data_IF_442613981157
#
_entry.id   IF_442613981157
#
_cell.length_a   1.000
_cell.length_b   1.000
_cell.length_c   1.000
_cell.angle_alpha   90.00
_cell.angle_beta   90.00
_cell.angle_gamma   90.00
#
_symmetry.space_group_name_H-M   'P 1'
#
loop_
_entity.id
_entity.type
_entity.pdbx_description
1 polymer ?
#
# COMPACT_ATOMS: atom_id res chain seq x y z
N UNK A 1 33.96 8.48 -16.02
CA UNK A 1 32.80 7.51 -16.63
C UNK A 1 31.83 7.27 -15.50
N UNK A 2 31.11 7.97 -15.03
CA UNK A 2 30.50 7.77 -14.10
C UNK A 2 28.89 8.28 -14.19
N UNK A 3 28.21 7.32 -15.10
CA UNK A 3 27.06 7.24 -15.24
C UNK A 3 26.48 5.65 -15.25
N UNK A 4 26.30 5.95 -13.97
CA UNK A 4 25.81 5.32 -13.24
C UNK A 4 24.25 4.74 -12.25
N UNK A 5 24.21 6.15 -12.07
CA UNK A 5 23.54 6.97 -10.77
C UNK A 5 22.62 7.52 -11.02
N UNK A 6 22.10 7.78 -12.25
CA UNK A 6 20.80 8.61 -12.75
C UNK A 6 19.69 7.37 -12.64
N UNK A 7 19.76 6.10 -13.16
CA UNK A 7 18.42 5.67 -13.55
C UNK A 7 17.86 4.23 -12.15
N UNK A 8 17.81 4.68 -11.11
CA UNK A 8 17.24 3.97 -9.81
C UNK A 8 15.50 4.67 -9.84
N UNK A 9 15.34 5.94 -10.64
CA UNK A 9 14.34 6.80 -9.69
C UNK A 9 13.17 7.33 -10.92
N UNK A 10 12.96 6.82 -12.40
CA UNK A 10 12.16 6.99 -13.11
C UNK A 10 10.76 6.55 -12.42
N UNK A 11 9.98 5.53 -11.85
CA UNK A 11 8.75 5.84 -11.04
C UNK A 11 8.39 7.17 -10.30
N UNK A 12 7.36 7.84 -11.01
CA UNK A 12 6.85 8.83 -9.48
C UNK A 12 6.66 8.63 -8.19
N UNK A 13 6.80 8.51 -6.96
CA UNK A 13 7.03 8.98 -5.95
C UNK A 13 5.26 8.00 -5.75
N UNK A 14 5.55 7.35 -4.42
CA UNK A 14 4.04 6.24 -4.26
C UNK A 14 3.41 8.14 -3.90
N UNK A 15 1.62 8.01 -3.84
CA UNK A 15 0.63 9.22 -3.67
C UNK A 15 0.15 8.81 -2.28
N UNK A 16 0.02 8.96 -1.35
CA UNK A 16 -0.83 8.62 -0.21
C UNK A 16 -2.33 8.60 -0.77
N UNK A 17 -2.83 10.09 -0.90
CA UNK A 17 -4.09 10.79 -1.64
C UNK A 17 -4.81 9.29 -2.66
N UNK A 18 -4.11 8.84 -3.88
CA UNK A 18 -4.60 8.10 -4.78
C UNK A 18 -4.65 6.28 -4.17
N UNK A 19 -3.45 6.23 -3.53
CA UNK A 19 -3.82 4.64 -2.74
C UNK A 19 -5.16 5.13 -1.99
N UNK A 20 -5.63 6.20 -1.19
CA UNK A 20 -6.61 5.68 -0.32
C UNK A 20 -7.70 6.00 -1.55
N UNK A 21 -7.87 6.42 -2.48
CA UNK A 21 -8.90 6.47 -3.75
C UNK A 21 -9.13 4.76 -3.69
N UNK A 22 -7.72 4.03 -4.17
CA UNK A 22 -8.22 2.96 -4.66
C UNK A 22 -8.42 1.66 -3.61
N UNK A 23 -8.26 2.23 -2.10
CA UNK A 23 -9.31 1.43 -0.89
C UNK A 23 -9.97 1.30 -1.30
N UNK A 24 -10.98 2.93 -1.39
CA UNK A 24 -12.29 3.40 -1.14
C UNK A 24 -12.77 2.60 -2.07
N UNK A 25 -12.60 2.76 -3.63
CA UNK A 25 -13.43 1.90 -4.59
C UNK A 25 -13.23 0.40 -3.46
N UNK A 26 -12.70 -0.35 -3.43
CA UNK A 26 -13.02 -1.97 -2.35
C UNK A 26 -14.16 -1.51 -1.28
N UNK A 27 -13.96 -0.60 -0.35
CA UNK A 27 -14.69 -0.55 0.56
C UNK A 27 -16.37 -0.24 -0.15
N UNK A 28 -16.50 0.40 -1.28
CA UNK A 28 -17.77 0.60 -1.99
C UNK A 28 -18.35 -0.30 -2.65
N UNK A 29 -17.40 -1.60 -2.71
CA UNK A 29 -17.58 -2.87 -3.59
C UNK A 29 -17.68 -2.41 -5.03
N UNK A 30 -16.40 -1.27 -5.74
CA UNK A 30 -16.26 -1.24 -7.24
C UNK A 30 -15.20 -1.88 -7.20
N UNK A 31 -14.54 -2.89 -6.70
CA UNK A 31 -13.79 -3.46 -7.02
C UNK A 31 -13.21 -4.47 -6.19
N UNK A 32 -12.75 -5.63 -6.51
CA UNK A 32 -12.59 -7.41 -6.00
C UNK A 32 -10.99 -6.75 -5.35
N UNK A 33 -10.93 -7.88 -3.74
CA UNK A 33 -9.92 -7.14 -3.03
C UNK A 33 -8.41 -7.69 -3.37
N UNK A 34 -8.29 -8.94 -4.26
CA UNK A 34 -7.21 -8.86 -4.70
C UNK A 34 -6.63 -7.67 -6.01
N UNK A 35 -8.00 -7.30 -6.45
CA UNK A 35 -7.77 -6.45 -7.62
C UNK A 35 -6.98 -5.05 -6.81
N UNK A 36 -7.87 -4.69 -5.86
CA UNK A 36 -7.71 -3.35 -5.04
C UNK A 36 -6.18 -3.62 -4.30
N UNK A 37 -5.64 -4.72 -3.86
CA UNK A 37 -4.40 -5.10 -3.37
C UNK A 37 -3.42 -5.11 -4.84
N UNK A 38 -4.01 -5.80 -5.89
CA UNK A 38 -2.70 -5.40 -7.40
C UNK A 38 -2.52 -3.83 -7.39
N UNK A 39 -3.47 -3.19 -7.28
CA UNK A 39 -3.17 -1.55 -7.10
C UNK A 39 -2.98 -1.11 -6.49
N UNK A 40 -2.52 -1.27 -4.98
CA UNK A 40 -1.71 -1.12 -4.13
C UNK A 40 -0.19 -1.01 -4.22
N UNK A 41 -0.11 -2.16 -4.42
CA UNK A 41 1.35 -2.84 -5.12
C UNK A 41 2.07 -1.89 -6.26
N UNK A 42 1.13 -1.57 -7.40
CA UNK A 42 1.36 -1.06 -8.61
C UNK A 42 1.68 0.62 -7.93
N UNK A 43 0.79 1.04 -6.89
CA UNK A 43 0.64 2.07 -6.30
C UNK A 43 1.95 2.60 -5.41
N UNK A 44 2.43 1.04 -5.09
CA UNK A 44 3.75 1.22 -4.03
C UNK A 44 3.24 1.51 -2.66
N UNK A 45 2.41 0.72 -1.86
CA UNK A 45 1.90 0.74 -0.54
C UNK A 45 3.25 0.15 0.08
N UNK A 46 3.94 -0.87 -0.40
CA UNK A 46 4.82 -1.64 0.73
C UNK A 46 5.89 -0.59 0.56
N UNK A 47 6.31 0.30 -0.07
CA UNK A 47 7.33 1.48 0.10
C UNK A 47 6.66 2.96 1.49
N UNK A 48 5.63 3.00 1.30
CA UNK A 48 4.46 3.55 2.18
C UNK A 48 4.78 3.22 3.60
N UNK A 49 4.24 1.55 3.31
CA UNK A 49 4.63 0.67 4.86
C UNK A 49 6.15 1.75 5.69
N UNK A 50 6.71 0.77 4.66
CA UNK A 50 8.75 0.33 4.90
C UNK A 50 8.81 2.30 5.92
N UNK A 51 8.19 3.17 4.77
CA UNK A 51 9.07 4.75 4.68
C UNK A 51 8.10 5.28 6.63
N UNK A 52 6.41 4.58 6.97
CA UNK A 52 6.31 5.19 8.37
C UNK A 52 6.79 4.56 9.43
N UNK A 53 7.64 3.18 9.07
CA UNK A 53 8.18 2.14 9.95
C UNK A 53 6.96 1.41 11.53
N UNK A 54 7.64 1.70 12.68
CA UNK A 54 7.23 1.27 13.50
C UNK A 54 5.38 2.04 13.74
N UNK A 55 5.21 2.54 12.83
CA UNK A 55 3.74 3.00 12.79
C UNK A 55 2.62 2.10 12.12
N UNK A 56 3.54 1.14 11.27
CA UNK A 56 2.92 0.42 10.44
C UNK A 56 3.25 -0.88 10.10
N UNK A 57 3.72 -1.72 11.65
CA UNK A 57 4.53 -3.34 11.85
C UNK A 57 2.94 -3.87 11.14
N UNK A 58 2.06 -3.63 11.67
CA UNK A 58 1.39 -4.60 11.81
C UNK A 58 0.57 -4.79 10.16
N UNK A 59 0.43 -3.40 10.21
CA UNK A 59 -0.75 -3.64 8.38
C UNK A 59 0.78 -4.23 7.39
N UNK A 60 1.91 -3.91 7.81
CA UNK A 60 3.19 -4.37 7.35
C UNK A 60 3.44 -6.03 7.06
N UNK A 61 2.66 -6.38 8.18
CA UNK A 61 2.72 -7.77 8.14
C UNK A 61 2.09 -8.78 7.67
N UNK A 62 0.74 -8.18 7.87
CA UNK A 62 -0.42 -8.36 7.14
C UNK A 62 0.25 -8.39 5.34
N UNK A 63 0.60 -7.45 4.68
CA UNK A 63 0.50 -7.52 3.90
C UNK A 63 2.05 -8.12 2.83
N UNK A 64 2.78 -8.55 3.70
CA UNK A 64 3.78 -9.50 3.58
C UNK A 64 3.15 -10.66 3.77
N UNK A 65 2.52 -11.10 4.45
CA UNK A 65 1.42 -12.54 4.49
C UNK A 65 1.09 -12.85 2.92
N UNK A 66 0.18 -11.87 2.40
CA UNK A 66 -0.29 -12.02 1.09
C UNK A 66 0.90 -11.90 -0.08
N UNK A 67 2.21 -11.15 0.06
CA UNK A 67 3.04 -11.29 -0.88
C UNK A 67 3.37 -12.72 -0.99
N UNK A 68 3.36 -13.10 0.10
CA UNK A 68 4.19 -14.55 0.41
C UNK A 68 3.43 -15.96 0.11
N UNK A 69 2.22 -15.57 -0.36
CA UNK A 69 0.88 -16.17 -0.63
C UNK A 69 0.08 -17.28 0.70
N UNK A 70 0.24 -16.47 1.83
CA UNK A 70 -0.03 -17.66 2.99
C UNK A 70 -1.59 -16.83 3.53
N UNK A 71 -1.67 -15.70 3.40
CA UNK A 71 -2.86 -14.95 3.45
C UNK A 71 -3.88 -14.42 2.22
N UNK A 72 -5.07 -14.65 2.44
CA UNK A 72 -6.09 -14.27 0.95
C UNK A 72 -6.12 -12.84 0.97
N UNK A 73 -6.49 -12.73 -0.48
CA UNK A 73 -6.61 -11.18 -0.37
C UNK A 73 -7.65 -10.38 0.18
N UNK A 74 -8.78 -11.69 0.49
CA UNK A 74 -9.77 -10.59 1.40
C UNK A 74 -9.70 -10.21 3.02
N UNK A 75 -8.82 -11.41 3.55
CA UNK A 75 -8.47 -11.13 4.51
C UNK A 75 -7.45 -10.32 4.92
N UNK A 76 -6.51 -10.35 3.91
CA UNK A 76 -5.53 -8.71 3.98
C UNK A 76 -5.88 -7.71 4.36
N UNK A 77 -7.27 -7.65 2.64
CA UNK A 77 -7.99 -6.21 2.82
C UNK A 77 -8.90 -6.08 3.39
N UNK A 78 -9.54 -6.67 4.66
CA UNK A 78 -9.97 -6.59 5.98
C UNK A 78 -9.41 -6.22 7.17
N UNK A 79 -7.74 -6.62 7.11
CA UNK A 79 -7.07 -6.37 8.07
C UNK A 79 -6.50 -5.06 7.73
N UNK A 80 -6.00 -4.91 6.44
CA UNK A 80 -5.68 -3.48 6.35
C UNK A 80 -6.84 -1.95 7.07
N UNK A 81 -8.12 -2.71 6.43
CA UNK A 81 -9.11 -1.69 6.76
C UNK A 81 -9.08 -1.85 8.50
N UNK A 82 -9.35 -2.98 8.76
CA UNK A 82 -9.14 -2.77 10.81
C UNK A 82 -8.26 -2.33 10.95
N UNK A 83 -6.91 -2.16 10.53
CA UNK A 83 -5.56 -1.80 11.24
C UNK A 83 -5.62 -0.23 10.54
N UNK A 84 -6.46 0.17 10.26
CA UNK A 84 -6.24 2.03 10.09
C UNK A 84 -5.81 2.46 9.02
N UNK A 85 -5.34 2.06 8.04
CA UNK A 85 -4.64 2.09 6.41
C UNK A 85 -5.02 3.43 5.81
N UNK A 86 -6.21 3.60 6.24
CA UNK A 86 -7.18 4.83 5.34
C UNK A 86 -6.70 5.67 6.27
N UNK A 87 -6.75 5.94 7.99
CA UNK A 87 -6.36 7.42 8.58
C UNK A 87 -4.43 7.17 8.23
N UNK A 88 -4.17 6.23 8.33
CA UNK A 88 -2.54 6.57 7.90
C UNK A 88 -2.18 6.72 6.82
N UNK A 89 -3.26 7.02 5.08
CA UNK A 89 -2.93 7.10 4.02
C UNK A 89 -2.91 8.42 4.05
N UNK A 90 -4.13 9.35 5.56
CA UNK A 90 -4.00 10.73 5.56
C UNK A 90 -3.61 11.70 6.26
N UNK A 91 -3.05 10.84 7.43
CA UNK A 91 -2.05 11.63 7.71
C UNK A 91 -0.81 11.82 6.70
N UNK A 92 -0.36 10.55 6.54
CA UNK A 92 0.86 11.29 5.29
C UNK A 92 0.51 12.32 3.48
N UNK A 93 -1.41 12.53 3.85
CA UNK A 93 -1.33 13.45 2.29
C UNK A 93 -0.93 14.96 3.29
N UNK A 94 -1.57 14.69 4.41
CA UNK A 94 -1.36 16.14 5.49
C UNK A 94 0.25 16.62 6.11
N UNK A 95 0.88 15.51 5.88
CA UNK A 95 2.10 16.19 6.13
C UNK A 95 3.43 16.94 4.95
#
# INVERSE_FOLDING_TARGET
MDDAAAEENSRPAPNPEKLAGQFVEWVRGETLPGRMLANLKTGRLPEVLAAVGDGATDLAELWQGWERGKVLPLEVAQGLDDGGLLDLLGDLDEA
#
